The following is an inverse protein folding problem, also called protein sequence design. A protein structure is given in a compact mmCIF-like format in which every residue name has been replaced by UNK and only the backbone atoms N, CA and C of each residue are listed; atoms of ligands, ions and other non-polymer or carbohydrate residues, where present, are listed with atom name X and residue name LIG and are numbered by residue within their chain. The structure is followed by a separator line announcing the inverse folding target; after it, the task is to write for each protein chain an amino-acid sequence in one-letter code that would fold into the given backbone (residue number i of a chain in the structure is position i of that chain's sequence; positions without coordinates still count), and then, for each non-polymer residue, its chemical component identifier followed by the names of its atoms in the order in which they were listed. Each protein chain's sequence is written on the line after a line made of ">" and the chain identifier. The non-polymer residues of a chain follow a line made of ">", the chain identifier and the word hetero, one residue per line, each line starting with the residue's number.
data_IF_295488390944
#
_entry.id   IF_295488390944
#
_cell.length_a   1.000
_cell.length_b   1.000
_cell.length_c   1.000
_cell.angle_alpha   90.00
_cell.angle_beta   90.00
_cell.angle_gamma   90.00
#
_symmetry.space_group_name_H-M   'P 1'
#
loop_
_entity.id
_entity.type
_entity.pdbx_description
1 polymer ?
#
# COMPACT_ATOMS: atom_id res chain seq x y z
N UNK A 1 -15.30 10.82 9.22
CA UNK A 1 -13.85 10.49 8.79
C UNK A 1 -13.40 9.91 7.91
N UNK A 2 -12.91 10.59 7.17
CA UNK A 2 -12.46 9.98 5.49
C UNK A 2 -11.59 8.99 5.99
N UNK A 3 -11.50 7.79 5.26
CA UNK A 3 -10.40 7.02 5.38
C UNK A 3 -9.34 7.15 3.76
N UNK A 4 -8.28 7.95 4.05
CA UNK A 4 -7.34 8.83 3.07
C UNK A 4 -6.91 7.32 2.39
N UNK A 5 -6.32 6.03 3.31
CA UNK A 5 -5.94 5.10 2.74
C UNK A 5 -6.62 4.20 1.62
N UNK A 6 -8.50 3.98 1.90
CA UNK A 6 -9.17 3.98 1.09
C UNK A 6 -9.25 4.49 -0.32
N UNK A 7 -9.28 5.95 -0.24
CA UNK A 7 -9.16 6.43 -1.29
C UNK A 7 -8.00 6.66 -2.14
N UNK A 8 -6.77 6.43 -1.90
CA UNK A 8 -5.36 5.61 -2.54
C UNK A 8 -5.70 4.42 -3.22
N UNK A 9 -5.99 3.33 -2.46
CA UNK A 9 -5.89 2.46 -2.90
C UNK A 9 -7.14 2.23 -4.08
N UNK A 10 -8.45 2.80 -3.91
CA UNK A 10 -9.38 3.03 -5.56
C UNK A 10 -9.00 4.13 -6.64
N UNK A 11 -8.07 4.64 -6.00
CA UNK A 11 -7.44 6.01 -6.82
C UNK A 11 -6.47 5.31 -8.08
N UNK A 12 -5.76 4.67 -6.67
CA UNK A 12 -4.40 3.31 -7.98
C UNK A 12 -5.08 2.49 -8.97
N UNK A 13 -5.75 1.93 -8.39
CA UNK A 13 -6.63 0.71 -8.88
C UNK A 13 -7.49 1.28 -10.27
N UNK A 14 -8.22 2.94 -10.51
CA UNK A 14 -9.11 3.53 -11.29
C UNK A 14 -7.74 3.40 -12.07
N UNK A 15 -6.83 4.52 -11.59
CA UNK A 15 -5.67 5.44 -12.81
C UNK A 15 -5.09 3.73 -13.34
N UNK A 16 -4.76 2.62 -13.20
CA UNK A 16 -4.22 2.15 -13.83
C UNK A 16 -4.79 1.06 -14.86
N UNK A 17 -6.38 1.10 -14.25
CA UNK A 17 -6.92 0.47 -15.41
C UNK A 17 -7.04 1.57 -16.50
N UNK A 18 -7.26 2.93 -16.23
CA UNK A 18 -6.92 3.90 -17.07
C UNK A 18 -5.48 4.15 -17.86
N UNK A 19 -4.85 3.66 -17.38
CA UNK A 19 -3.74 3.57 -17.79
C UNK A 19 -3.00 4.74 -17.90
N UNK A 20 -3.20 5.61 -16.87
CA UNK A 20 -2.47 6.91 -16.38
C UNK A 20 -1.14 6.89 -16.14
N UNK A 21 -0.13 7.84 -16.53
CA UNK A 21 1.22 7.85 -15.61
C UNK A 21 1.58 8.18 -14.84
N UNK A 22 0.84 8.59 -14.41
CA UNK A 22 0.65 9.23 -12.77
C UNK A 22 -0.34 9.81 -12.41
N UNK A 23 -0.78 9.74 -10.66
CA UNK A 23 -1.65 10.49 -9.69
C UNK A 23 -1.09 11.52 -8.77
N UNK A 24 -2.35 12.16 -8.58
CA UNK A 24 -2.02 12.79 -7.41
C UNK A 24 -2.40 12.62 -6.32
N UNK A 25 -1.90 12.49 -4.99
CA UNK A 25 -2.42 12.72 -3.74
C UNK A 25 -2.19 13.19 -2.42
N UNK A 26 -2.65 13.64 -1.85
CA UNK A 26 -2.45 14.40 -0.45
C UNK A 26 -0.96 13.67 0.21
N UNK A 27 -0.28 14.98 0.87
CA UNK A 27 0.57 14.10 1.46
C UNK A 27 0.23 14.38 3.03
N UNK A 28 0.24 12.93 3.18
CA UNK A 28 0.43 12.50 4.67
C UNK A 28 1.52 11.61 5.10
N UNK A 29 1.36 11.48 6.42
CA UNK A 29 2.60 10.53 7.08
C UNK A 29 2.13 9.08 6.63
N UNK A 30 1.02 8.85 6.82
CA UNK A 30 0.33 7.38 6.34
C UNK A 30 0.58 6.87 4.40
N UNK A 31 0.06 8.10 3.94
CA UNK A 31 0.66 7.88 2.10
C UNK A 31 2.18 8.13 1.80
N UNK A 32 2.34 8.91 2.66
CA UNK A 32 4.21 8.43 2.00
C UNK A 32 4.69 7.13 2.63
N UNK A 33 4.42 6.80 3.88
CA UNK A 33 4.72 4.99 4.61
C UNK A 33 4.20 4.04 3.64
N UNK A 34 3.05 4.32 2.80
CA UNK A 34 2.23 3.15 2.00
C UNK A 34 2.88 3.33 0.41
N UNK A 35 3.95 4.73 0.40
CA UNK A 35 4.15 5.05 -1.12
C UNK A 35 5.10 4.21 -0.98
N UNK A 36 6.39 4.45 -0.08
CA UNK A 36 8.01 3.74 0.05
C UNK A 36 7.80 2.01 0.40
N UNK A 37 6.85 1.37 0.62
CA UNK A 37 6.72 0.15 0.66
C UNK A 37 6.32 0.05 -0.69
N UNK A 38 5.25 0.55 -1.47
CA UNK A 38 4.73 0.76 -3.04
C UNK A 38 6.47 0.24 -3.77
N UNK A 39 7.29 1.40 -3.05
CA UNK A 39 8.06 1.50 -4.16
C UNK A 39 9.67 0.72 -3.82
N UNK A 40 9.79 0.23 -3.03
CA UNK A 40 10.61 -0.66 -2.68
C UNK A 40 10.60 -1.96 -3.07
N UNK A 41 9.08 -2.06 -3.38
CA UNK A 41 8.58 -3.49 -3.71
C UNK A 41 8.58 -3.84 -4.84
N UNK A 42 8.65 -2.80 -5.46
CA UNK A 42 8.49 -2.46 -7.50
C UNK A 42 7.37 -2.36 -7.82
N UNK A 43 6.35 -1.95 -7.28
CA UNK A 43 4.90 -2.06 -7.67
C UNK A 43 4.66 -0.16 -8.19
N UNK A 44 5.65 0.68 -7.63
CA UNK A 44 5.54 2.05 -8.42
C UNK A 44 6.59 2.28 -8.79
N UNK A 45 6.81 3.21 -9.72
CA UNK A 45 8.28 4.02 -9.97
C UNK A 45 8.96 4.96 -8.97
N UNK A 46 8.01 5.35 -8.85
CA UNK A 46 8.22 6.06 -7.17
C UNK A 46 7.36 7.43 -7.20
N UNK A 47 7.67 8.46 -6.08
CA UNK A 47 6.84 9.83 -6.03
C UNK A 47 7.99 10.77 -5.72
N UNK A 48 7.47 11.79 -5.99
CA UNK A 48 7.89 13.09 -5.36
C UNK A 48 6.81 14.53 -4.97
N UNK A 49 7.54 15.42 -3.95
CA UNK A 49 6.10 16.26 -4.04
C UNK A 49 6.43 17.10 -5.13
N UNK A 50 4.73 17.77 -5.27
CA UNK A 50 4.22 18.63 -6.47
C UNK A 50 5.23 19.76 -6.39
N UNK A 51 5.34 20.15 -7.37
CA UNK A 51 6.42 21.50 -7.06
C UNK A 51 5.16 22.57 -7.34
N UNK A 52 4.26 22.51 -7.71
CA UNK A 52 3.11 23.84 -7.90
C UNK A 52 2.31 23.51 -6.28
N UNK A 53 2.33 22.67 -6.11
CA UNK A 53 1.33 22.52 -4.54
C UNK A 53 2.44 21.52 -3.73
N UNK A 54 2.73 21.96 -2.76
CA UNK A 54 3.67 20.58 -1.46
C UNK A 54 2.71 19.97 -0.37
N UNK A 55 1.36 20.23 -0.76
CA UNK A 55 0.53 19.42 -0.20
C UNK A 55 0.24 17.95 -1.32
N UNK A 56 0.80 18.43 -2.19
CA UNK A 56 0.39 16.97 -3.13
C UNK A 56 1.56 16.24 -3.63
N UNK A 57 1.35 14.98 -3.77
CA UNK A 57 2.38 13.84 -3.88
C UNK A 57 2.27 13.77 -5.82
N UNK A 58 3.06 13.80 -6.04
CA UNK A 58 2.95 12.92 -7.34
C UNK A 58 3.53 11.89 -7.63
N UNK A 59 2.68 10.53 -7.94
CA UNK A 59 2.86 9.22 -7.50
C UNK A 59 2.89 8.80 -9.01
N UNK A 60 3.87 8.05 -9.50
CA UNK A 60 4.23 7.86 -10.75
C UNK A 60 4.12 6.07 -11.10
N UNK A 61 3.25 5.72 -11.94
CA UNK A 61 2.86 4.56 -12.05
C UNK A 61 3.18 3.32 -12.93
N UNK A 62 4.02 2.17 -12.33
CA UNK A 62 4.31 1.24 -13.21
C UNK A 62 3.92 0.36 -13.60
N UNK A 63 4.05 0.00 -15.52
CA UNK A 63 3.71 -1.01 -16.46
C UNK A 63 4.70 -1.85 -16.48
N UNK A 64 4.70 -3.10 -16.69
CA UNK A 64 5.44 -4.29 -17.53
C UNK A 64 4.87 -5.02 -18.78
N UNK A 65 4.93 -4.93 -19.72
CA UNK A 65 4.57 -5.20 -20.74
C UNK A 65 3.63 -4.82 -21.16
N UNK A 66 2.82 -3.71 -20.72
CA UNK A 66 1.50 -3.27 -21.03
C UNK A 66 0.65 -3.43 -19.97
N UNK A 67 1.39 -4.23 -19.04
CA UNK A 67 0.15 -4.63 -17.88
C UNK A 67 0.79 -3.22 -16.75
N UNK A 68 -0.49 -3.40 -15.39
CA UNK A 68 0.17 -2.69 -14.42
C UNK A 68 0.84 -3.40 -13.59
N UNK A 69 2.20 -2.90 -12.74
CA UNK A 69 3.14 -4.03 -12.30
C UNK A 69 2.03 -4.26 -11.24
N UNK A 70 0.94 -3.49 -10.42
CA UNK A 70 0.47 -4.19 -9.30
C UNK A 70 -0.86 -5.08 -10.31
N UNK A 71 -0.82 -6.33 -9.70
CA UNK A 71 -2.39 -6.78 -10.89
C UNK A 71 -2.97 -7.04 -9.98
N UNK A 72 -3.17 -6.41 -8.91
CA UNK A 72 -3.97 -6.83 -7.96
C UNK A 72 -3.90 -6.06 -6.72
N UNK A 73 -5.18 -5.16 -6.10
CA UNK A 73 -4.75 -4.21 -4.83
C UNK A 73 -6.41 -4.57 -4.07
N UNK A 74 -6.32 -4.94 -2.93
CA UNK A 74 -7.02 -5.08 -2.21
C UNK A 74 -7.32 -4.94 -0.72
N UNK A 75 -8.28 -4.67 0.03
CA UNK A 75 -8.61 -4.16 0.90
C UNK A 75 -8.77 -4.80 1.82
N UNK A 76 -8.18 -5.70 3.00
CA UNK A 76 -8.59 -6.82 3.63
C UNK A 76 -9.43 -6.19 5.05
N UNK A 77 -8.86 -5.03 5.54
CA UNK A 77 -9.66 -4.61 6.84
C UNK A 77 -11.01 -3.95 6.38
N UNK A 78 -12.07 -3.45 6.72
CA UNK A 78 -13.16 -2.64 7.02
C UNK A 78 -13.16 -1.91 7.75
N UNK A 79 -13.87 -0.56 7.98
CA UNK A 79 -14.06 0.03 9.25
C UNK A 79 -14.88 -0.77 9.96
N UNK A 80 -15.88 -1.63 9.11
CA UNK A 80 -17.06 -2.06 10.35
C UNK A 80 -16.64 -3.85 10.78
N UNK A 81 -15.43 -4.02 10.22
CA UNK A 81 -15.01 -5.74 10.37
C UNK A 81 -13.51 -5.36 10.21
N UNK A 82 -12.84 -5.69 11.63
CA UNK A 82 -11.64 -5.80 11.68
C UNK A 82 -10.69 -6.78 12.31
N UNK A 83 -9.71 -6.80 11.49
CA UNK A 83 -8.70 -8.24 11.72
C UNK A 83 -7.63 -8.09 12.62
N UNK A 84 -7.59 -8.46 13.50
CA UNK A 84 -6.34 -8.73 13.83
C UNK A 84 -4.86 -9.37 13.90
N UNK A 85 -3.90 -9.79 13.29
CA UNK A 85 -2.82 -11.07 13.23
C UNK A 85 -1.56 -10.74 14.69
N UNK A 86 -1.80 -11.50 15.48
CA UNK A 86 -0.83 -12.13 16.37
C UNK A 86 0.91 -12.17 15.53
N UNK A 87 1.62 -11.96 16.30
CA UNK A 87 3.49 -12.16 15.95
C UNK A 87 3.15 -13.79 15.46
N UNK A 88 2.75 -14.73 16.74
CA UNK A 88 2.57 -16.22 15.91
C UNK A 88 1.63 -16.42 14.90
N UNK A 89 0.55 -15.92 14.76
CA UNK A 89 0.02 -16.16 13.43
C UNK A 89 0.62 -15.80 12.35
N UNK A 90 1.37 -14.54 12.33
CA UNK A 90 1.65 -14.30 11.07
C UNK A 90 2.39 -15.50 9.96
N UNK A 91 3.59 -16.19 10.96
CA UNK A 91 4.48 -16.82 10.51
C UNK A 91 3.27 -18.44 10.12
N UNK A 92 2.40 -18.47 9.91
CA UNK A 92 1.48 -19.43 9.85
C UNK A 92 0.88 -19.20 8.53
N UNK A 93 1.13 -17.79 7.89
CA UNK A 93 0.93 -17.35 6.11
C UNK A 93 1.37 -17.41 5.58
N UNK A 94 0.99 -17.75 4.61
CA UNK A 94 2.29 -18.22 2.97
C UNK A 94 1.61 -16.89 2.42
N UNK A 95 3.01 -15.92 2.12
CA UNK A 95 2.83 -14.72 1.63
C UNK A 95 4.09 -14.70 0.66
N UNK A 96 4.06 -16.35 -0.44
CA UNK A 96 5.46 -16.09 -1.27
C UNK A 96 4.72 -14.99 -2.50
N UNK A 97 3.36 -15.28 -3.01
CA UNK A 97 2.65 -15.18 -3.77
C UNK A 97 2.20 -13.23 -3.81
N UNK A 98 2.08 -12.90 -3.01
CA UNK A 98 1.57 -11.46 -2.40
C UNK A 98 2.26 -10.88 -1.41
N UNK A 99 2.28 -9.19 -1.50
CA UNK A 99 2.11 -8.71 -0.39
C UNK A 99 1.12 -8.18 0.28
N UNK A 100 1.38 -8.19 1.67
CA UNK A 100 0.45 -8.16 3.03
C UNK A 100 1.37 -7.04 3.92
N UNK A 101 0.25 -5.65 4.06
CA UNK A 101 0.75 -4.71 4.39
C UNK A 101 -0.30 -4.51 5.45
N UNK A 102 0.56 -4.44 7.05
CA UNK A 102 -0.29 -4.27 7.89
C UNK A 102 0.37 -2.68 8.87
N UNK A 103 -1.03 -2.63 9.32
CA UNK A 103 -1.24 -1.77 10.25
C UNK A 103 -0.46 -1.42 11.79
N UNK A 104 0.55 -1.14 12.56
CA UNK A 104 0.92 -2.18 13.84
C UNK A 104 1.82 -0.34 14.52
N UNK A 105 1.63 -0.83 15.50
CA UNK A 105 1.90 0.49 16.88
C UNK A 105 3.33 1.06 16.14
N UNK A 106 3.90 1.05 15.41
CA UNK A 106 5.18 0.80 14.61
C UNK A 106 4.76 1.54 13.53
N UNK A 107 3.92 2.10 13.25
CA UNK A 107 3.07 2.09 11.82
C UNK A 107 2.81 1.05 10.60
N UNK A 108 2.99 1.69 9.24
CA UNK A 108 2.80 0.83 7.87
C UNK A 108 4.54 -0.35 8.45
N UNK A 109 3.88 -1.52 8.05
CA UNK A 109 4.65 -2.60 7.70
C UNK A 109 4.38 -3.36 6.72
N UNK A 110 5.50 -4.37 6.18
CA UNK A 110 5.11 -5.33 5.47
C UNK A 110 4.62 -6.23 6.22
N UNK A 111 4.39 -7.62 5.80
CA UNK A 111 4.93 -9.13 6.58
C UNK A 111 5.96 -9.46 7.34
N UNK A 112 6.84 -9.40 6.03
CA UNK A 112 7.82 -9.68 6.09
C UNK A 112 8.47 -8.95 7.45
N UNK A 113 8.20 -7.75 7.20
CA UNK A 113 8.94 -7.23 8.58
C UNK A 113 8.38 -7.45 9.71
N UNK A 114 6.93 -7.79 10.02
CA UNK A 114 6.65 -7.60 11.25
C UNK A 114 7.25 -9.27 11.55
N UNK A 115 7.33 -10.18 11.15
CA UNK A 115 8.11 -11.51 11.23
C UNK A 115 9.10 -11.57 12.04
N UNK A 116 9.87 -10.70 11.00
CA UNK A 116 11.21 -10.22 11.74
C UNK A 116 11.46 -9.64 12.80
N UNK A 117 10.56 -8.90 13.50
CA UNK A 117 10.55 -7.60 14.36
C UNK A 117 9.40 -8.26 15.38
N UNK A 118 9.04 -9.81 15.21
CA UNK A 118 7.83 -10.41 15.61
C UNK A 118 6.60 -9.40 16.24
N UNK A 119 6.25 -8.53 15.51
CA UNK A 119 5.59 -7.64 16.06
C UNK A 119 3.62 -7.75 15.20
N UNK A 120 2.71 -8.22 15.84
CA UNK A 120 1.31 -8.45 15.18
C UNK A 120 0.69 -6.82 14.69
N UNK A 121 -0.30 -6.82 13.92
CA UNK A 121 -0.70 -5.75 13.57
C UNK A 121 -2.23 -6.12 12.66
N UNK A 122 -2.70 -5.25 11.98
CA UNK A 122 -4.11 -5.15 11.22
C UNK A 122 -3.64 -5.30 9.78
N UNK A 123 -3.91 -6.36 9.63
CA UNK A 123 -3.32 -6.38 8.29
C UNK A 123 -4.43 -5.26 7.28
N UNK A 124 -4.14 -4.61 6.20
CA UNK A 124 -4.94 -3.74 5.60
C UNK A 124 -5.26 -4.20 4.28
N UNK A 125 -3.87 -4.01 3.55
CA UNK A 125 -3.96 -4.58 1.93
C UNK A 125 -3.49 -6.22 1.57
N UNK A 126 -3.71 -6.58 0.50
CA UNK A 126 -3.03 -7.40 -0.31
C UNK A 126 -2.67 -7.21 -1.40
N UNK A 127 -1.76 -7.47 -2.11
CA UNK A 127 -0.80 -7.00 -3.61
C UNK A 127 -0.25 -7.76 -4.17
N UNK A 128 -0.59 -8.14 -5.25
CA UNK A 128 0.29 -9.04 -6.21
C UNK A 128 0.74 -8.18 -7.54
#
# INVERSE_FOLDING_TARGET
>A
MKNTIWNIATDLRNSQTSRRNFIFQPKTKLIVAFLNILWDEGFILGYKIYDSDPNLLKIFLKYKNGKPAMSSLKLISKPSHQIYYSASHLWKLDTKKSLIILTTHKGLMTIQECKQTHTGGKPLFIIK
#
